data_IF_535620312402
#
_entry.id   IF_535620312402
#
_cell.length_a   1.000
_cell.length_b   1.000
_cell.length_c   1.000
_cell.angle_alpha   90.00
_cell.angle_beta   90.00
_cell.angle_gamma   90.00
#
_symmetry.space_group_name_H-M   'P 1'
#
loop_
_entity.id
_entity.type
_entity.pdbx_description
1 polymer ?
#
# COMPACT_ATOMS: atom_id res chain seq x y z
N UNK A 1 -22.12 12.57 -22.93
CA UNK A 1 -21.54 11.62 -23.08
C UNK A 1 -22.33 10.70 -22.32
N UNK A 2 -22.81 9.08 -23.49
CA UNK A 2 -23.68 8.10 -23.38
C UNK A 2 -23.04 7.03 -23.01
N UNK A 3 -23.58 5.40 -22.38
CA UNK A 3 -22.63 4.71 -21.79
C UNK A 3 -23.52 3.93 -22.70
N UNK A 4 -22.72 2.40 -23.14
CA UNK A 4 -23.64 1.28 -23.97
C UNK A 4 -23.02 -0.31 -23.41
N UNK A 5 -23.60 -0.43 -22.80
CA UNK A 5 -23.48 -2.25 -22.35
C UNK A 5 -22.94 -2.88 -23.53
N UNK A 6 -22.26 -3.59 -24.01
CA UNK A 6 -22.57 -4.91 -25.04
C UNK A 6 -23.51 -4.31 -26.09
N UNK A 7 -22.90 -2.98 -26.97
CA UNK A 7 -23.25 -2.30 -28.05
C UNK A 7 -23.20 -3.38 -29.27
N UNK A 8 -24.23 -3.29 -29.81
CA UNK A 8 -23.99 -4.28 -31.56
C UNK A 8 -22.12 -3.47 -32.20
N UNK A 9 -21.71 -4.55 -32.43
CA UNK A 9 -20.65 -4.68 -32.73
C UNK A 9 -20.51 -4.69 -34.27
N UNK A 10 -21.05 -3.36 -34.93
CA UNK A 10 -20.79 -2.69 -36.04
C UNK A 10 -19.76 -2.65 -36.86
N UNK A 11 -19.15 -3.00 -38.36
CA UNK A 11 -17.36 -2.52 -38.50
C UNK A 11 -17.12 -1.04 -37.90
N UNK A 12 -18.22 -0.12 -38.07
CA UNK A 12 -17.60 1.32 -37.42
C UNK A 12 -17.01 1.42 -36.14
N UNK A 13 -17.90 1.22 -35.45
CA UNK A 13 -18.15 0.58 -33.93
C UNK A 13 -16.39 0.03 -33.52
N UNK A 14 -16.23 -0.99 -34.22
CA UNK A 14 -15.05 -1.75 -34.01
C UNK A 14 -13.67 -0.96 -34.63
N UNK A 15 -13.66 -0.07 -35.36
CA UNK A 15 -12.69 1.16 -36.08
C UNK A 15 -12.57 1.98 -34.78
N UNK A 16 -13.83 2.42 -34.59
CA UNK A 16 -13.86 3.44 -33.85
C UNK A 16 -12.99 3.30 -32.57
N UNK A 17 -13.00 1.50 -31.90
CA UNK A 17 -12.22 1.13 -30.73
C UNK A 17 -10.81 1.20 -31.06
N UNK A 18 -10.45 0.49 -32.35
CA UNK A 18 -9.25 0.46 -32.67
C UNK A 18 -8.24 1.81 -32.93
N UNK A 19 -8.92 2.73 -33.19
CA UNK A 19 -8.89 4.22 -33.25
C UNK A 19 -8.12 4.40 -31.52
N UNK A 20 -9.63 4.83 -30.89
CA UNK A 20 -9.20 5.14 -29.63
C UNK A 20 -7.91 4.33 -29.04
N UNK A 21 -7.92 3.08 -28.78
CA UNK A 21 -7.32 2.47 -27.85
C UNK A 21 -5.98 2.60 -28.89
N UNK A 22 -5.30 2.77 -30.32
CA UNK A 22 -3.99 3.59 -30.50
C UNK A 22 -3.79 4.82 -30.26
N UNK A 23 -4.67 5.83 -29.81
CA UNK A 23 -4.69 6.90 -29.51
C UNK A 23 -4.30 7.01 -27.91
N UNK A 24 -4.99 6.12 -27.19
CA UNK A 24 -4.21 5.81 -25.72
C UNK A 24 -2.98 5.30 -25.56
N UNK A 25 -2.67 4.66 -26.36
CA UNK A 25 -1.57 3.86 -26.51
C UNK A 25 -0.21 4.73 -26.78
N UNK A 26 -0.44 5.78 -27.88
CA UNK A 26 0.33 6.46 -28.25
C UNK A 26 1.01 7.94 -27.00
N UNK A 27 -0.45 7.69 -26.39
CA UNK A 27 -0.09 8.90 -25.14
C UNK A 27 0.29 8.08 -23.91
N UNK A 28 0.80 7.11 -24.45
CA UNK A 28 1.57 6.36 -22.81
C UNK A 28 0.83 5.74 -22.13
N UNK A 29 -0.47 5.38 -22.50
CA UNK A 29 -1.26 4.84 -21.81
C UNK A 29 -1.03 3.06 -21.75
N UNK A 30 -1.36 2.97 -20.33
CA UNK A 30 -1.24 1.63 -20.15
C UNK A 30 -2.17 0.48 -20.23
N UNK A 31 -2.43 0.32 -21.24
CA UNK A 31 -3.36 -0.30 -22.35
C UNK A 31 -3.28 -1.83 -23.21
N UNK A 32 -1.60 -2.48 -22.72
CA UNK A 32 -1.44 -3.40 -23.11
C UNK A 32 -0.48 -3.59 -24.32
N UNK A 33 -0.38 -2.19 -24.83
CA UNK A 33 1.03 -2.38 -25.91
C UNK A 33 2.02 -0.99 -24.93
N UNK A 34 3.34 -0.51 -25.86
CA UNK A 34 4.15 -0.20 -26.07
C UNK A 34 4.15 0.61 -27.06
N UNK A 35 4.19 1.67 -27.92
CA UNK A 35 4.40 2.80 -28.86
C UNK A 35 6.06 2.07 -28.75
N UNK A 36 6.08 2.33 -30.26
CA UNK A 36 4.92 2.37 -31.42
C UNK A 36 4.12 1.22 -31.93
N UNK A 37 3.01 1.72 -32.01
CA UNK A 37 2.26 0.48 -32.09
C UNK A 37 1.21 0.43 -33.46
N UNK A 38 1.51 -0.33 -34.52
CA UNK A 38 0.19 -0.61 -35.87
C UNK A 38 -1.21 -0.71 -35.54
N UNK A 39 -1.93 -0.64 -36.27
CA UNK A 39 -3.31 -0.84 -36.16
C UNK A 39 -3.19 -2.13 -35.92
N UNK A 40 -2.65 -2.98 -36.89
CA UNK A 40 -3.08 -4.39 -37.22
C UNK A 40 -2.89 -4.84 -35.58
N UNK A 41 -1.73 -4.59 -35.49
CA UNK A 41 -1.61 -5.24 -33.99
C UNK A 41 -2.87 -4.64 -32.84
N UNK A 42 -2.98 -3.65 -32.72
CA UNK A 42 -4.54 -3.25 -31.93
C UNK A 42 -5.61 -3.99 -32.18
N UNK A 43 -5.71 -3.90 -33.75
CA UNK A 43 -7.27 -4.54 -34.23
C UNK A 43 -7.16 -6.26 -33.50
N UNK A 44 -6.39 -6.58 -34.24
CA UNK A 44 -5.62 -8.38 -33.76
C UNK A 44 -6.60 -8.91 -32.35
N UNK A 45 -6.13 -7.79 -31.68
CA UNK A 45 -6.19 -7.92 -29.97
C UNK A 45 -7.71 -7.33 -29.42
N UNK A 46 -8.06 -6.49 -30.10
CA UNK A 46 -9.39 -6.04 -30.24
C UNK A 46 -10.25 -6.85 -30.95
N UNK A 47 -10.41 -7.77 -32.11
CA UNK A 47 -11.47 -8.26 -32.32
C UNK A 47 -11.38 -9.70 -31.41
N UNK A 48 -10.03 -9.98 -30.64
CA UNK A 48 -10.12 -11.21 -29.76
C UNK A 48 -11.23 -11.02 -28.68
N UNK A 49 -10.77 -10.14 -28.52
CA UNK A 49 -11.58 -9.55 -27.12
C UNK A 49 -12.66 -9.30 -27.49
N UNK A 50 -13.28 -8.70 -28.51
CA UNK A 50 -15.01 -8.23 -29.05
C UNK A 50 -15.36 -10.48 -29.58
N UNK A 51 -14.73 -10.91 -29.94
CA UNK A 51 -15.42 -12.63 -30.05
C UNK A 51 -15.49 -12.79 -28.50
N UNK A 52 -15.11 -12.38 -27.78
CA UNK A 52 -15.25 -12.94 -26.03
C UNK A 52 -16.50 -11.99 -25.87
N UNK A 53 -16.67 -11.51 -26.43
CA UNK A 53 -18.35 -10.09 -26.09
C UNK A 53 -19.20 -11.38 -27.03
N UNK A 54 -18.73 -11.54 -28.32
CA UNK A 54 -19.53 -12.40 -29.06
C UNK A 54 -20.30 -14.01 -28.24
N UNK A 55 -19.28 -14.18 -27.91
CA UNK A 55 -19.66 -15.58 -27.03
C UNK A 55 -20.02 -15.83 -25.78
N UNK A 56 -20.03 -14.40 -25.44
CA UNK A 56 -20.71 -14.22 -23.71
C UNK A 56 -20.21 -14.47 -22.67
N UNK A 57 -18.90 -14.47 -22.84
CA UNK A 57 -18.14 -14.51 -21.79
C UNK A 57 -17.24 -13.44 -21.79
N UNK A 58 -17.63 -12.00 -21.90
CA UNK A 58 -16.67 -11.02 -22.06
C UNK A 58 -18.00 -9.81 -21.73
N UNK A 59 -18.09 -8.72 -21.17
CA UNK A 59 -19.13 -7.33 -21.34
C UNK A 59 -18.01 -6.63 -21.89
N UNK A 60 -18.47 -5.69 -22.82
CA UNK A 60 -17.59 -4.29 -22.98
C UNK A 60 -18.84 -3.20 -22.92
N UNK A 61 -17.85 -2.31 -22.17
CA UNK A 61 -18.70 -1.02 -22.29
C UNK A 61 -18.12 0.09 -22.88
N UNK A 62 -19.05 0.78 -23.67
CA UNK A 62 -18.63 1.96 -24.46
C UNK A 62 -18.88 3.47 -23.84
N UNK A 63 -18.03 4.09 -23.50
CA UNK A 63 -18.80 5.61 -23.56
C UNK A 63 -18.61 6.08 -25.20
N UNK A 64 -19.84 6.78 -24.97
CA UNK A 64 -19.67 7.90 -26.79
C UNK A 64 -19.80 9.31 -26.15
N UNK A 65 -19.49 10.04 -26.74
CA UNK A 65 -19.81 11.43 -27.63
C UNK A 65 -19.90 11.90 -28.77
N UNK A 66 -21.40 11.98 -29.22
CA UNK A 66 -21.38 12.09 -30.50
C UNK A 66 -21.51 11.06 -30.92
N UNK A 67 -20.62 10.60 -32.20
CA UNK A 67 -19.89 9.76 -33.02
C UNK A 67 -18.84 8.88 -32.42
N UNK A 68 -18.26 9.70 -31.59
CA UNK A 68 -16.75 8.99 -31.35
C UNK A 68 -16.98 8.14 -30.02
N UNK A 69 -15.94 7.48 -30.31
CA UNK A 69 -16.04 6.19 -28.70
C UNK A 69 -14.94 7.10 -28.06
N UNK A 70 -15.13 7.46 -26.51
CA UNK A 70 -14.14 8.42 -25.76
C UNK A 70 -13.67 8.10 -25.13
N UNK A 71 -14.35 6.78 -24.42
CA UNK A 71 -14.33 5.17 -23.55
C UNK A 71 -13.97 3.91 -23.74
N UNK A 72 -13.80 3.34 -23.20
CA UNK A 72 -13.51 1.46 -22.94
C UNK A 72 -13.23 0.76 -21.65
N UNK A 73 -14.05 -0.39 -21.87
CA UNK A 73 -13.45 -1.18 -21.32
C UNK A 73 -14.18 -2.67 -20.52
N UNK A 74 -13.33 -3.65 -20.68
CA UNK A 74 -14.07 -4.95 -20.56
C UNK A 74 -13.70 -5.58 -19.23
N UNK A 75 -15.36 -6.64 -18.98
CA UNK A 75 -15.30 -7.27 -17.85
C UNK A 75 -15.04 -8.72 -18.69
N UNK A 76 -14.02 -9.44 -18.26
CA UNK A 76 -14.18 -10.92 -18.39
C UNK A 76 -14.14 -11.67 -17.47
N UNK A 77 -15.20 -12.68 -17.63
CA UNK A 77 -15.10 -13.84 -16.62
C UNK A 77 -14.18 -14.79 -16.98
N UNK A 78 -13.72 -15.18 -15.32
CA UNK A 78 -12.81 -16.20 -15.54
C UNK A 78 -13.74 -17.54 -15.84
N UNK A 79 -12.60 -18.37 -16.87
CA UNK A 79 -13.30 -19.60 -17.07
C UNK A 79 -13.26 -20.68 -16.50
N UNK A 80 -12.66 -20.97 -15.22
CA UNK A 80 -12.44 -22.10 -14.87
C UNK A 80 -13.48 -21.53 -13.85
N UNK A 81 -14.54 -23.21 -12.95
CA UNK A 81 -15.35 -22.90 -12.36
C UNK A 81 -15.10 -22.99 -10.54
N UNK A 82 -13.80 -22.96 -10.61
CA UNK A 82 -13.72 -22.71 -9.39
C UNK A 82 -13.09 -21.40 -8.94
N UNK A 83 -12.81 -20.46 -10.27
CA UNK A 83 -12.26 -18.88 -10.39
C UNK A 83 -14.16 -17.99 -10.75
N UNK A 84 -15.09 -19.28 -10.75
CA UNK A 84 -16.57 -18.58 -11.59
C UNK A 84 -16.95 -17.21 -11.17
N UNK A 85 -16.89 -16.89 -9.97
CA UNK A 85 -17.25 -15.86 -9.08
C UNK A 85 -16.58 -14.17 -9.33
N UNK A 86 -14.78 -14.58 -10.06
CA UNK A 86 -14.22 -13.77 -10.75
C UNK A 86 -14.40 -13.20 -11.35
N UNK A 87 -14.23 -11.61 -11.46
CA UNK A 87 -14.87 -10.65 -13.43
C UNK A 87 -12.55 -10.00 -13.17
N UNK A 88 -12.27 -9.93 -14.21
CA UNK A 88 -11.42 -9.43 -14.61
C UNK A 88 -11.56 -8.13 -15.38
N UNK A 89 -10.94 -7.07 -14.66
CA UNK A 89 -11.54 -5.69 -15.49
C UNK A 89 -10.24 -5.14 -16.91
N UNK A 90 -10.12 -5.44 -17.96
CA UNK A 90 -9.35 -5.15 -18.86
C UNK A 90 -9.47 -4.22 -19.79
N UNK A 91 -8.23 -3.37 -20.09
CA UNK A 91 -8.10 -2.39 -21.44
C UNK A 91 -9.39 -1.45 -20.80
N UNK A 92 -9.34 -1.04 -19.79
CA UNK A 92 -10.47 0.52 -19.61
C UNK A 92 -9.17 1.43 -19.45
N UNK A 93 -9.90 2.21 -20.52
CA UNK A 93 -9.29 3.34 -21.32
C UNK A 93 -10.19 4.29 -21.28
N UNK A 94 -9.57 5.63 -21.85
CA UNK A 94 -10.25 6.77 -22.37
C UNK A 94 -9.26 7.61 -23.18
N UNK A 95 -10.42 8.70 -23.58
CA UNK A 95 -9.67 9.54 -24.64
C UNK A 95 -8.30 10.27 -23.80
N UNK A 96 -7.13 10.61 -23.69
CA UNK A 96 -6.52 10.96 -23.28
C UNK A 96 -7.17 12.72 -23.36
N UNK A 97 -7.47 13.50 -24.38
CA UNK A 97 -7.79 15.05 -24.46
C UNK A 97 -8.62 14.86 -23.49
N UNK A 98 -9.52 13.89 -23.10
CA UNK A 98 -10.88 14.05 -22.40
C UNK A 98 -10.24 14.12 -20.27
N UNK A 99 -8.93 14.58 -19.93
CA UNK A 99 -8.92 14.70 -18.67
C UNK A 99 -9.87 15.45 -17.94
N UNK A 100 -10.02 14.55 -16.38
CA UNK A 100 -10.69 14.96 -15.71
C UNK A 100 -12.13 15.25 -16.05
N UNK A 101 -12.73 14.89 -16.80
CA UNK A 101 -14.47 14.09 -17.44
C UNK A 101 -15.41 13.39 -16.83
N UNK A 102 -14.50 12.60 -15.67
CA UNK A 102 -14.85 11.63 -15.20
C UNK A 102 -15.61 10.04 -16.09
N UNK A 103 -15.12 10.24 -17.37
CA UNK A 103 -15.14 9.47 -18.86
C UNK A 103 -14.20 7.82 -17.87
N UNK A 104 -13.10 7.49 -17.57
CA UNK A 104 -12.61 6.45 -16.55
C UNK A 104 -13.97 6.12 -15.72
N UNK A 105 -14.14 6.64 -14.74
CA UNK A 105 -15.02 6.25 -13.76
C UNK A 105 -16.06 5.71 -14.28
N UNK A 106 -16.95 6.44 -14.99
CA UNK A 106 -18.51 6.05 -14.98
C UNK A 106 -18.14 4.38 -15.84
N UNK A 107 -17.11 4.26 -17.22
CA UNK A 107 -16.82 3.01 -17.62
C UNK A 107 -16.49 1.90 -16.16
N UNK A 108 -15.77 2.72 -15.50
CA UNK A 108 -15.30 1.41 -14.40
C UNK A 108 -16.93 1.20 -13.70
N UNK A 109 -17.86 2.31 -13.45
CA UNK A 109 -18.77 1.98 -12.68
C UNK A 109 -19.73 0.69 -13.22
N UNK A 110 -19.97 1.09 -14.81
CA UNK A 110 -20.77 0.27 -14.90
C UNK A 110 -20.30 -1.13 -15.89
N UNK A 111 -18.82 -1.21 -15.84
CA UNK A 111 -18.35 -2.52 -15.54
C UNK A 111 -18.71 -3.08 -14.14
N UNK A 112 -18.34 -2.67 -12.92
CA UNK A 112 -18.58 -3.30 -11.96
C UNK A 112 -20.61 -3.63 -11.87
N UNK A 113 -21.28 -2.66 -12.40
CA UNK A 113 -23.00 -2.98 -12.68
C UNK A 113 -23.07 -3.87 -13.95
N UNK A 114 -22.21 -4.57 -14.41
CA UNK A 114 -22.53 -5.93 -15.22
C UNK A 114 -21.82 -6.44 -14.42
N UNK A 115 -21.11 -6.66 -13.61
CA UNK A 115 -20.18 -8.11 -12.77
C UNK A 115 -21.11 -8.45 -11.35
N UNK A 116 -21.93 -7.40 -11.23
CA UNK A 116 -23.15 -7.52 -10.68
C UNK A 116 -24.21 -8.01 -10.61
N UNK A 117 -24.44 -7.74 -12.48
CA UNK A 117 -25.67 -8.42 -12.54
C UNK A 117 -25.23 -10.13 -13.20
N UNK A 118 -24.25 -10.21 -13.40
CA UNK A 118 -23.68 -11.62 -13.59
C UNK A 118 -23.23 -12.60 -12.20
N UNK A 119 -23.75 -11.67 -11.12
CA UNK A 119 -23.53 -12.50 -9.75
C UNK A 119 -22.01 -12.55 -9.50
N UNK A 120 -20.98 -11.68 -9.68
CA UNK A 120 -19.60 -12.18 -9.66
C UNK A 120 -19.31 -11.35 -8.16
N UNK A 121 -18.73 -11.82 -7.30
CA UNK A 121 -18.17 -11.81 -6.06
C UNK A 121 -16.98 -10.82 -5.78
N UNK A 122 -15.85 -10.87 -6.60
CA UNK A 122 -14.63 -10.14 -6.97
C UNK A 122 -14.41 -9.54 -7.94
N UNK A 123 -14.17 -8.71 -8.39
CA UNK A 123 -13.49 -7.93 -9.52
C UNK A 123 -11.36 -7.95 -9.20
N UNK A 124 -11.31 -8.01 -10.26
CA UNK A 124 -9.94 -8.30 -10.31
C UNK A 124 -9.48 -7.30 -11.32
N UNK A 125 -7.99 -6.45 -11.39
CA UNK A 125 -7.78 -5.58 -12.71
C UNK A 125 -5.88 -5.67 -12.18
N UNK A 126 -5.08 -5.39 -13.57
CA UNK A 126 -3.84 -5.48 -13.17
C UNK A 126 -3.03 -3.73 -13.80
N UNK A 127 -2.52 -3.50 -13.07
CA UNK A 127 -1.76 -2.15 -13.15
C UNK A 127 -0.17 -1.84 -13.36
N UNK A 128 0.18 -1.32 -14.08
CA UNK A 128 1.94 -0.50 -14.65
C UNK A 128 2.38 -0.48 -13.29
N UNK A 129 3.16 -1.01 -12.60
CA UNK A 129 3.94 0.47 -11.50
C UNK A 129 4.85 1.64 -12.02
N UNK A 130 4.81 2.03 -11.07
CA UNK A 130 5.02 3.32 -11.50
C UNK A 130 4.27 4.53 -12.54
N UNK A 131 3.32 3.83 -13.10
CA UNK A 131 2.11 5.13 -13.42
C UNK A 131 0.81 5.61 -12.23
N UNK A 132 0.91 5.62 -11.47
CA UNK A 132 0.49 6.18 -10.27
C UNK A 132 -1.21 5.87 -10.57
N UNK A 133 -1.47 4.71 -11.28
CA UNK A 133 -2.87 4.58 -11.20
C UNK A 133 -3.54 3.20 -10.49
N UNK A 134 -2.69 2.80 -9.69
CA UNK A 134 -3.08 2.47 -8.49
C UNK A 134 -4.54 3.12 -7.26
N UNK A 135 -3.78 4.57 -7.11
CA UNK A 135 -4.33 5.33 -6.76
C UNK A 135 -5.57 5.84 -6.86
N UNK A 136 -5.55 5.72 -8.23
CA UNK A 136 -7.20 5.92 -8.87
C UNK A 136 -7.97 4.88 -9.22
N UNK A 137 -7.45 3.65 -9.06
CA UNK A 137 -8.26 2.69 -8.17
C UNK A 137 -8.06 2.30 -6.68
N UNK A 138 -7.49 2.48 -6.11
CA UNK A 138 -7.70 2.64 -4.64
C UNK A 138 -8.59 3.87 -4.31
N UNK A 139 -8.97 4.91 -4.94
CA UNK A 139 -10.20 5.48 -4.52
C UNK A 139 -11.65 5.35 -5.05
N UNK A 140 -11.60 4.36 -6.00
CA UNK A 140 -12.99 3.16 -6.08
C UNK A 140 -13.04 1.91 -5.32
N UNK A 141 -12.07 2.37 -4.47
CA UNK A 141 -12.07 0.53 -3.77
C UNK A 141 -11.99 -0.56 -4.05
N UNK A 142 -11.21 0.00 -4.84
CA UNK A 142 -9.86 -1.77 -5.00
C UNK A 142 -9.22 -1.68 -3.92
N UNK A 143 -8.04 -2.79 -3.35
CA UNK A 143 -6.81 -3.22 -3.11
C UNK A 143 -5.79 -3.48 -3.52
N UNK A 144 -4.89 -3.57 -3.04
CA UNK A 144 -3.10 -4.09 -3.75
C UNK A 144 -3.29 -6.10 -2.83
N UNK A 145 -3.63 -6.32 -3.99
CA UNK A 145 -3.57 -8.23 -3.57
C UNK A 145 -1.92 -8.64 -3.83
N UNK A 146 -1.34 -8.12 -4.83
CA UNK A 146 0.21 -8.40 -5.18
C UNK A 146 0.89 -7.40 -5.82
N UNK A 147 2.23 -7.22 -5.04
CA UNK A 147 3.38 -6.56 -6.51
C UNK A 147 3.99 -7.14 -6.61
N UNK A 148 4.35 -7.74 -7.97
CA UNK A 148 5.26 -8.92 -8.89
C UNK A 148 5.92 -8.05 -9.39
N UNK A 149 7.19 -8.13 -8.77
CA UNK A 149 8.34 -7.30 -9.18
C UNK A 149 8.82 -7.49 -10.76
N UNK A 150 9.56 -6.47 -11.42
CA UNK A 150 9.97 -7.05 -13.15
C UNK A 150 9.19 -8.06 -14.04
N UNK A 151 8.03 -7.74 -13.71
CA UNK A 151 6.87 -8.83 -14.11
C UNK A 151 6.74 -8.66 -15.75
N UNK A 152 6.57 -6.77 -15.61
CA UNK A 152 6.06 -6.39 -17.36
C UNK A 152 7.86 -5.42 -17.78
N UNK A 153 7.54 -5.91 -19.52
CA UNK A 153 8.63 -5.37 -20.16
C UNK A 153 8.07 -4.13 -20.69
N UNK A 154 8.47 -2.58 -20.95
CA UNK A 154 7.66 -1.71 -21.08
C UNK A 154 8.33 -1.21 -22.40
N UNK A 155 10.01 -1.27 -22.43
CA UNK A 155 10.67 -0.12 -23.57
C UNK A 155 11.83 -0.68 -23.10
N UNK A 156 12.47 -1.31 -24.53
CA UNK A 156 14.30 -2.54 -24.42
C UNK A 156 14.00 -3.17 -23.10
N UNK A 157 15.15 -2.76 -22.86
CA UNK A 157 15.17 -3.86 -21.59
C UNK A 157 14.62 -3.27 -20.39
N UNK A 158 13.23 -2.41 -20.06
CA UNK A 158 13.13 -1.49 -18.72
C UNK A 158 11.98 -2.68 -18.61
N UNK A 159 12.34 -3.13 -17.30
CA UNK A 159 11.44 -4.11 -16.57
C UNK A 159 10.46 -3.46 -15.58
N UNK A 160 9.54 -2.99 -15.29
CA UNK A 160 8.73 -2.85 -14.46
C UNK A 160 8.05 -3.58 -13.27
N UNK A 161 7.43 -3.34 -12.43
CA UNK A 161 6.72 -3.98 -11.57
C UNK A 161 4.80 -4.29 -12.28
N UNK A 162 4.27 -4.86 -12.23
CA UNK A 162 2.50 -5.64 -12.39
C UNK A 162 1.96 -5.25 -10.77
N UNK A 163 0.97 -4.70 -10.38
CA UNK A 163 0.47 -4.87 -9.20
C UNK A 163 -0.85 -5.12 -9.43
N UNK A 164 -1.40 -6.53 -9.11
CA UNK A 164 -2.85 -6.72 -8.93
C UNK A 164 -3.57 -6.17 -7.92
N UNK A 165 -4.55 -5.76 -8.27
CA UNK A 165 -5.88 -5.13 -7.08
C UNK A 165 -7.08 -5.73 -7.66
N UNK A 166 -7.51 -5.82 -6.49
CA UNK A 166 -9.36 -6.12 -6.53
C UNK A 166 -10.40 -5.57 -5.90
N UNK A 167 -11.71 -5.73 -5.89
CA UNK A 167 -12.88 -5.34 -5.02
C UNK A 167 -13.88 -6.06 -4.78
N UNK A 168 -13.95 -6.39 -3.80
CA UNK A 168 -14.79 -7.08 -3.35
C UNK A 168 -16.67 -6.74 -3.53
N UNK A 169 -17.22 -7.47 -4.23
CA UNK A 169 -18.81 -6.88 -4.72
C UNK A 169 -19.51 -7.46 -3.91
N UNK A 170 -19.05 -8.71 -3.34
CA UNK A 170 -20.44 -8.96 -2.37
C UNK A 170 -19.73 -9.36 -1.01
N UNK A 171 -20.67 -9.21 0.41
CA UNK A 171 -20.25 -9.29 1.18
C UNK A 171 -19.70 -10.38 2.31
N UNK A 172 -19.69 -11.63 0.91
CA UNK A 172 -19.53 -13.01 1.65
C UNK A 172 -18.09 -12.76 1.03
N UNK A 173 -17.52 -12.23 -0.23
CA UNK A 173 -16.03 -12.25 -0.23
C UNK A 173 -15.74 -10.93 0.55
N UNK A 174 -16.16 -9.97 0.87
CA UNK A 174 -15.91 -8.96 1.67
C UNK A 174 -14.99 -9.47 2.94
N UNK A 175 -16.21 -10.48 3.76
CA UNK A 175 -15.97 -11.02 4.87
C UNK A 175 -14.76 -12.03 5.20
N UNK A 176 -15.02 -12.88 4.20
CA UNK A 176 -13.20 -13.67 3.60
C UNK A 176 -12.54 -12.56 3.44
N UNK A 177 -12.56 -11.88 2.74
CA UNK A 177 -11.06 -11.12 2.83
C UNK A 177 -10.66 -10.07 4.19
N UNK A 178 -11.55 -10.11 4.74
CA UNK A 178 -11.67 -9.55 6.16
C UNK A 178 -10.68 -10.52 7.17
N UNK A 179 -9.88 -10.21 7.94
CA UNK A 179 -9.23 -11.09 8.35
C UNK A 179 -10.45 -11.41 9.83
N UNK A 180 -10.68 -12.70 10.50
CA UNK A 180 -11.67 -12.62 11.45
C UNK A 180 -11.34 -11.65 12.28
N UNK A 181 -12.06 -11.02 13.27
CA UNK A 181 -11.87 -10.13 14.68
C UNK A 181 -11.25 -11.05 14.96
N UNK A 182 -9.90 -10.81 16.02
CA UNK A 182 -9.19 -11.49 17.09
C UNK A 182 -8.05 -12.66 16.17
N UNK A 183 -8.17 -12.81 14.64
CA UNK A 183 -6.97 -13.02 14.12
C UNK A 183 -5.46 -12.67 14.28
N UNK A 184 -4.62 -13.34 14.73
CA UNK A 184 -3.21 -12.25 14.73
C UNK A 184 -3.36 -11.70 13.56
N UNK A 185 -2.19 -10.86 13.73
CA UNK A 185 -1.83 -10.10 12.49
C UNK A 185 -0.61 -10.84 11.91
N UNK A 186 -0.64 -10.88 10.44
CA UNK A 186 0.43 -11.88 10.22
C UNK A 186 1.69 -11.04 10.78
N UNK A 187 2.02 -12.08 11.64
CA UNK A 187 3.27 -11.34 12.62
C UNK A 187 4.62 -11.63 12.09
N UNK A 188 5.43 -10.20 11.94
CA UNK A 188 7.14 -10.35 11.45
C UNK A 188 7.86 -10.86 12.37
N UNK A 189 8.69 -11.63 12.09
CA UNK A 189 9.78 -12.39 12.60
C UNK A 189 10.33 -11.41 13.60
N UNK A 190 10.57 -10.82 14.59
CA UNK A 190 11.59 -10.86 15.64
C UNK A 190 12.69 -11.43 16.15
N UNK A 191 13.99 -11.58 15.68
CA UNK A 191 14.81 -12.67 16.34
C UNK A 191 15.67 -11.68 17.52
N UNK A 192 15.80 -12.56 18.13
CA UNK A 192 16.36 -11.86 19.64
C UNK A 192 17.56 -12.74 20.11
N UNK A 193 18.54 -12.22 20.76
CA UNK A 193 19.59 -12.85 21.29
C UNK A 193 19.68 -12.39 22.94
N UNK A 194 19.28 -13.50 23.50
CA UNK A 194 19.68 -13.10 25.20
C UNK A 194 20.74 -12.88 25.41
N UNK A 195 21.78 -11.50 25.88
CA UNK A 195 22.57 -11.31 26.55
C UNK A 195 22.64 -11.72 27.94
N UNK A 196 21.55 -11.78 28.58
CA UNK A 196 21.50 -12.39 29.70
C UNK A 196 19.91 -12.96 29.88
N UNK A 197 20.45 -14.81 29.94
CA UNK A 197 19.41 -15.72 30.10
C UNK A 197 17.94 -15.51 31.26
N UNK A 198 18.98 -14.76 32.20
CA UNK A 198 17.97 -14.34 33.45
C UNK A 198 16.85 -13.88 33.53
N UNK A 199 16.64 -12.85 32.08
CA UNK A 199 15.50 -12.26 31.95
C UNK A 199 14.58 -12.92 31.05
N UNK A 200 13.29 -12.86 31.31
CA UNK A 200 12.20 -12.91 30.04
C UNK A 200 12.44 -12.30 28.86
N UNK A 201 12.28 -13.19 27.16
CA UNK A 201 11.82 -12.55 26.59
C UNK A 201 11.35 -11.03 26.22
N UNK A 202 11.34 -10.44 25.51
CA UNK A 202 10.22 -8.66 25.56
C UNK A 202 8.88 -9.71 24.83
N UNK A 203 8.13 -8.92 25.42
CA UNK A 203 6.74 -9.40 24.99
C UNK A 203 5.59 -8.50 25.04
N UNK A 204 4.58 -8.37 24.49
CA UNK A 204 3.23 -7.59 24.70
C UNK A 204 2.69 -7.70 26.01
N UNK A 205 2.13 -6.73 27.07
CA UNK A 205 1.47 -6.63 27.93
C UNK A 205 0.07 -7.17 28.03
N UNK A 206 -0.47 -7.01 26.66
CA UNK A 206 -1.99 -7.11 26.42
C UNK A 206 -2.24 -7.50 25.35
N UNK A 207 -2.87 -8.49 24.55
CA UNK A 207 -3.01 -8.76 23.02
C UNK A 207 -3.64 -7.07 22.28
N UNK A 208 -2.83 -7.05 21.42
CA UNK A 208 -3.01 -5.29 20.41
C UNK A 208 -1.94 -4.46 20.84
N UNK A 209 -1.41 -4.74 22.31
CA UNK A 209 -0.47 -3.65 22.51
C UNK A 209 0.61 -3.31 21.21
N UNK A 210 0.91 -2.62 20.94
CA UNK A 210 2.22 -1.93 19.92
C UNK A 210 3.64 -2.30 20.12
N UNK A 211 3.65 -2.18 21.97
CA UNK A 211 5.24 -1.63 22.04
C UNK A 211 5.61 -3.28 23.13
N UNK A 212 6.65 -3.69 22.49
CA UNK A 212 7.19 -5.18 23.57
C UNK A 212 8.40 -4.49 24.80
N UNK A 213 7.86 -4.95 25.93
CA UNK A 213 8.34 -4.30 27.32
C UNK A 213 10.19 -4.79 27.29
N UNK A 214 10.52 -3.79 27.30
CA UNK A 214 11.97 -4.05 27.65
C UNK A 214 12.51 -3.34 29.16
N UNK A 215 13.19 -4.49 29.81
CA UNK A 215 13.68 -4.56 30.99
C UNK A 215 14.85 -3.73 31.68
N UNK A 216 15.75 -3.70 32.70
CA UNK A 216 16.85 -3.11 32.70
C UNK A 216 17.47 -4.54 33.33
N UNK A 217 18.60 -5.04 32.87
CA UNK A 217 19.44 -6.03 33.29
C UNK A 217 20.06 -5.82 34.44
N UNK A 218 20.53 -4.51 35.18
CA UNK A 218 20.82 -4.19 36.03
C UNK A 218 20.23 -2.88 37.16
N UNK A 219 20.45 -3.14 38.36
CA UNK A 219 19.98 -2.20 39.22
C UNK A 219 20.64 -0.93 38.93
N UNK A 220 20.14 0.60 38.96
CA UNK A 220 20.44 1.33 39.19
C UNK A 220 19.40 2.35 39.80
N UNK A 221 20.11 3.53 39.82
CA UNK A 221 20.24 4.86 40.76
C UNK A 221 20.27 6.06 40.03
N UNK A 222 19.41 7.18 39.95
CA UNK A 222 19.07 8.37 38.83
C UNK A 222 19.16 8.97 39.67
N UNK A 223 20.03 10.07 40.05
CA UNK A 223 19.52 11.15 40.54
C UNK A 223 18.93 12.20 40.34
N UNK A 224 18.49 13.16 40.12
CA UNK A 224 17.61 14.42 39.96
C UNK A 224 18.53 15.04 38.90
N UNK A 225 17.72 14.69 37.55
CA UNK A 225 18.78 15.37 36.52
C UNK A 225 19.85 14.51 35.61
N UNK A 226 20.17 13.84 36.46
CA UNK A 226 21.13 11.90 36.21
C UNK A 226 20.87 11.34 34.45
N UNK A 227 21.63 11.28 34.08
CA UNK A 227 21.47 10.05 32.97
C UNK A 227 22.24 9.10 33.28
N UNK A 228 21.51 7.69 32.42
CA UNK A 228 22.79 6.63 32.52
C UNK A 228 22.06 5.58 31.30
N UNK A 229 23.00 4.87 31.00
CA UNK A 229 22.86 3.92 29.56
C UNK A 229 22.28 2.51 30.36
N UNK A 230 21.00 2.28 30.35
CA UNK A 230 20.98 1.15 31.17
C UNK A 230 20.83 0.13 29.93
N UNK A 231 21.43 -1.11 30.45
CA UNK A 231 21.70 -2.27 29.75
C UNK A 231 20.26 -3.24 30.02
N UNK A 232 19.20 -3.39 28.98
CA UNK A 232 18.85 -4.54 28.69
C UNK A 232 19.29 -6.37 28.66
N UNK A 233 20.13 -6.54 28.10
CA UNK A 233 20.41 -7.83 27.94
C UNK A 233 19.76 -8.41 27.12
N UNK A 234 19.76 -7.67 26.02
CA UNK A 234 19.28 -7.94 24.76
C UNK A 234 19.78 -7.66 23.54
N UNK A 235 19.85 -7.98 22.30
CA UNK A 235 20.36 -7.79 21.09
C UNK A 235 19.41 -8.34 20.27
N UNK A 236 18.62 -7.60 19.52
CA UNK A 236 17.66 -8.40 17.83
C UNK A 236 18.13 -7.53 16.82
N UNK A 237 17.72 -8.57 15.84
CA UNK A 237 18.31 -7.90 14.28
C UNK A 237 16.33 -7.59 13.93
N UNK A 238 16.65 -6.18 13.82
CA UNK A 238 15.45 -5.97 12.79
C UNK A 238 15.33 -6.01 11.72
N UNK A 239 13.88 -6.68 10.85
CA UNK A 239 13.94 -6.94 9.74
C UNK A 239 14.09 -5.98 8.68
N UNK A 240 15.19 -6.09 7.76
CA UNK A 240 14.94 -5.22 6.35
C UNK A 240 13.99 -4.74 6.41
N UNK A 241 13.76 -3.24 6.30
CA UNK A 241 12.89 -2.25 5.68
C UNK A 241 11.70 -2.37 6.84
N UNK A 242 12.25 -2.28 7.92
CA UNK A 242 11.61 -1.88 9.30
C UNK A 242 12.83 -1.09 10.21
N UNK A 243 12.10 -0.31 11.10
CA UNK A 243 13.29 0.27 12.37
C UNK A 243 12.41 -0.36 13.70
N UNK A 244 13.69 -0.43 14.57
CA UNK A 244 13.23 -0.62 15.83
C UNK A 244 13.47 0.46 16.91
N UNK A 245 11.85 0.97 17.69
CA UNK A 245 11.88 2.53 18.01
C UNK A 245 12.09 2.27 19.44
N UNK A 246 12.65 2.69 20.31
CA UNK A 246 12.73 2.51 21.91
C UNK A 246 11.69 3.77 22.45
N UNK A 247 10.54 3.60 22.99
CA UNK A 247 9.82 4.51 23.29
C UNK A 247 10.07 4.39 24.96
N UNK A 248 9.90 5.80 25.86
CA UNK A 248 9.69 5.61 26.98
C UNK A 248 8.21 5.08 27.55
N UNK A 249 8.12 4.55 28.80
CA UNK A 249 6.82 4.11 29.33
C UNK A 249 6.23 5.27 30.12
N UNK A 250 4.82 5.49 29.82
CA UNK A 250 4.08 6.44 30.28
C UNK A 250 3.43 6.73 31.99
N UNK A 251 3.50 5.69 31.89
CA UNK A 251 3.42 5.34 33.27
C UNK A 251 5.06 5.51 34.62
N UNK A 252 6.04 5.52 33.93
CA UNK A 252 6.97 6.20 34.64
C UNK A 252 7.92 7.48 34.14
N UNK A 253 7.20 8.20 33.27
CA UNK A 253 7.27 9.61 32.84
C UNK A 253 6.31 9.94 33.72
N UNK A 254 5.45 9.84 34.28
CA UNK A 254 4.28 10.87 35.03
C UNK A 254 4.39 10.47 36.30
N UNK A 255 4.56 9.24 37.18
CA UNK A 255 5.31 9.28 37.96
C UNK A 255 6.45 9.21 39.05
N UNK A 256 7.40 9.26 37.68
CA UNK A 256 8.92 8.89 38.42
C UNK A 256 9.90 10.04 37.66
N UNK A 257 9.24 11.05 36.99
CA UNK A 257 9.62 11.71 35.54
C UNK A 257 10.44 11.49 34.66
N UNK A 258 10.83 9.86 34.95
CA UNK A 258 11.74 9.00 34.23
C UNK A 258 11.42 9.08 32.24
N UNK A 259 12.66 9.65 31.75
CA UNK A 259 12.59 9.96 30.16
C UNK A 259 13.68 9.06 29.59
N UNK A 260 13.47 9.07 28.32
CA UNK A 260 14.69 8.52 27.72
C UNK A 260 15.20 10.02 26.93
N UNK A 261 16.51 9.83 26.82
CA UNK A 261 17.27 11.16 26.25
C UNK A 261 16.90 11.30 25.03
N UNK A 262 16.76 10.05 24.11
CA UNK A 262 16.83 10.44 22.54
C UNK A 262 16.11 9.47 21.97
N UNK A 263 14.55 10.05 22.96
CA UNK A 263 13.11 9.29 22.34
C UNK A 263 12.94 9.80 21.13
N UNK A 264 12.22 9.09 20.11
CA UNK A 264 12.67 7.40 20.23
C UNK A 264 14.20 7.25 19.47
N UNK A 265 14.53 6.19 20.84
CA UNK A 265 16.10 5.52 20.24
C UNK A 265 15.65 4.92 19.29
N UNK A 266 16.78 5.28 17.95
CA UNK A 266 16.72 4.09 16.73
C UNK A 266 17.27 2.95 16.69
N UNK A 267 16.75 1.90 16.55
CA UNK A 267 17.52 0.67 16.16
C UNK A 267 17.27 0.35 14.64
N UNK A 268 18.49 0.14 14.21
CA UNK A 268 18.35 -0.35 12.60
C UNK A 268 18.60 -1.55 12.29
N UNK A 269 18.24 -1.60 11.09
CA UNK A 269 17.99 -3.40 10.69
C UNK A 269 19.69 -3.84 10.81
N UNK A 270 20.34 -3.11 10.53
CA UNK A 270 22.27 -4.06 10.41
C UNK A 270 22.65 -3.39 12.01
N UNK A 271 22.07 -3.04 12.70
CA UNK A 271 22.70 -3.38 14.44
C UNK A 271 22.65 -5.12 14.99
N UNK A 272 23.22 -5.44 15.32
CA UNK A 272 23.54 -6.16 16.38
C UNK A 272 23.95 -6.05 17.72
N UNK A 273 24.19 -4.95 18.20
CA UNK A 273 24.82 -4.25 20.06
C UNK A 273 23.65 -4.53 20.55
N UNK A 274 24.31 -4.60 21.99
CA UNK A 274 22.79 -4.72 22.81
C UNK A 274 21.58 -3.53 22.73
N UNK A 275 20.84 -3.82 22.59
CA UNK A 275 19.69 -2.63 23.21
C UNK A 275 20.23 -1.58 24.51
N UNK A 276 20.28 -0.38 25.06
CA UNK A 276 20.85 0.14 26.02
C UNK A 276 19.85 1.56 25.71
N UNK A 277 18.78 1.68 26.89
CA UNK A 277 18.02 3.01 27.16
C UNK A 277 18.87 3.65 27.57
N UNK A 278 19.12 5.33 27.20
CA UNK A 278 19.42 6.01 27.65
C UNK A 278 18.70 7.18 28.37
N UNK A 279 18.47 6.80 29.86
CA UNK A 279 17.41 7.05 30.51
C UNK A 279 17.91 8.62 31.54
N UNK A 280 17.03 9.54 31.61
CA UNK A 280 17.61 10.80 32.44
C UNK A 280 15.96 10.92 33.60
N UNK A 281 16.48 11.54 34.84
CA UNK A 281 15.88 11.63 35.66
C UNK A 281 15.24 12.75 35.34
N UNK A 282 13.94 13.33 35.17
CA UNK A 282 13.31 14.70 35.03
C UNK A 282 12.88 15.16 36.38
N UNK A 283 12.71 14.46 37.68
CA UNK A 283 12.36 14.56 38.92
C UNK A 283 12.70 15.52 39.47
N UNK A 284 12.72 16.68 39.81
CA UNK A 284 13.35 17.77 40.29
C UNK A 284 14.06 17.57 41.60
N UNK A 285 13.42 16.46 42.36
CA UNK A 285 13.74 16.27 43.72
C UNK A 285 13.80 14.92 43.78
N UNK A 286 13.30 13.63 43.70
CA UNK A 286 13.69 12.42 43.94
C UNK A 286 14.10 11.84 43.10
N UNK A 287 15.06 11.27 43.92
CA UNK A 287 16.01 9.87 43.01
C UNK A 287 15.44 8.72 42.47
N UNK A 288 14.92 8.46 41.41
CA UNK A 288 14.71 7.37 40.57
C UNK A 288 15.36 5.79 40.82
N UNK A 289 15.19 4.71 41.34
CA UNK A 289 15.61 3.42 41.88
C UNK A 289 14.96 2.77 40.58
N UNK A 290 15.70 1.69 39.95
CA UNK A 290 15.66 0.71 39.19
C UNK A 290 15.94 -0.62 39.98
N UNK A 291 15.10 -1.57 39.59
CA UNK A 291 16.03 -2.72 40.08
C UNK A 291 16.00 -3.34 38.99
N UNK A 292 17.23 -4.72 38.88
CA UNK A 292 17.03 -5.71 37.49
C UNK A 292 15.72 -6.30 37.65
N UNK A 293 15.76 -6.31 36.59
CA UNK A 293 13.87 -6.86 35.75
C UNK A 293 12.94 -5.78 35.40
N UNK A 294 12.72 -4.32 35.84
CA UNK A 294 11.95 -3.76 35.56
C UNK A 294 11.97 -3.11 34.26
N UNK A 295 10.41 -3.11 34.24
CA UNK A 295 10.05 -2.81 32.51
C UNK A 295 10.31 -1.08 32.78
N UNK A 296 11.24 -0.97 31.75
CA UNK A 296 12.17 0.86 31.87
C UNK A 296 11.60 1.33 30.37
N UNK A 297 11.73 0.79 29.54
CA UNK A 297 10.82 1.11 27.93
C UNK A 297 10.17 0.10 27.38
N UNK A 298 9.80 0.45 26.36
CA UNK A 298 9.16 -0.37 24.92
C UNK A 298 9.89 -0.23 23.96
N UNK A 299 9.74 -1.62 22.85
CA UNK A 299 10.32 -1.34 21.82
C UNK A 299 9.21 -1.43 20.69
N UNK A 300 9.08 -0.73 19.76
CA UNK A 300 7.87 -0.92 18.55
C UNK A 300 9.20 -1.10 16.82
N UNK A 301 8.67 -2.06 16.28
CA UNK A 301 8.56 -2.90 15.18
C UNK A 301 8.04 -1.83 14.06
N UNK A 302 8.36 -0.98 13.08
CA UNK A 302 7.69 0.05 12.32
C UNK A 302 8.59 -0.09 10.93
N UNK A 303 7.46 -0.68 9.95
CA UNK A 303 7.90 -0.37 8.20
C UNK A 303 8.38 1.43 8.23
N UNK A 304 9.33 0.96 6.97
CA UNK A 304 9.93 2.65 6.71
C UNK A 304 10.22 3.04 5.47
N UNK A 305 10.31 3.72 4.47
CA UNK A 305 10.71 3.74 3.20
C UNK A 305 11.97 4.36 3.39
N UNK A 306 12.56 3.52 2.00
CA UNK A 306 13.99 4.09 1.95
C UNK A 306 13.09 5.25 0.71
N UNK A 307 14.27 6.17 0.98
CA UNK A 307 13.97 7.19 0.11
C UNK A 307 15.61 7.64 -0.83
N UNK A 308 15.34 7.92 -2.12
CA UNK A 308 16.56 8.12 -2.90
C UNK A 308 16.97 9.32 -2.50
N UNK A 309 17.63 10.28 -2.47
CA UNK A 309 18.05 11.36 -1.89
C UNK A 309 18.43 12.02 -3.21
N UNK A 310 17.40 12.98 -3.87
CA UNK A 310 17.21 13.70 -5.62
C UNK A 310 17.54 15.50 -5.03
N UNK A 311 18.80 15.87 -5.26
CA UNK A 311 19.16 17.44 -5.29
C UNK A 311 18.19 17.78 -6.73
N UNK A 312 17.61 19.29 -6.23
CA UNK A 312 17.11 19.76 -6.86
C UNK A 312 17.06 20.91 -6.77
N UNK A 313 17.00 22.20 -7.56
CA UNK A 313 17.09 23.85 -7.70
C UNK A 313 15.89 24.35 -6.13
N UNK A 314 15.23 23.53 -7.11
CA UNK A 314 13.93 24.47 -5.91
C UNK A 314 12.80 22.97 -5.53
N UNK A 315 12.47 23.28 -4.40
CA UNK A 315 11.08 22.48 -4.04
C UNK A 315 9.84 23.29 -5.05
N UNK A 316 8.78 22.49 -5.09
CA UNK A 316 7.27 22.56 -5.45
C UNK A 316 6.88 23.84 -4.41
N UNK A 317 6.35 24.95 -4.88
CA UNK A 317 5.35 25.70 -4.05
C UNK A 317 3.86 24.66 -3.82
N UNK A 318 3.74 25.16 -2.27
CA UNK A 318 2.49 24.40 -1.34
C UNK A 318 1.76 25.76 -0.83
N UNK A 319 0.17 25.28 -0.65
CA UNK A 319 -0.35 26.20 -0.08
C UNK A 319 -0.09 26.54 1.46
N UNK A 320 1.27 25.65 1.82
CA UNK A 320 1.23 26.24 3.57
C UNK A 320 2.85 26.43 3.19
N UNK A 321 3.46 26.53 2.00
CA UNK A 321 4.70 27.30 1.71
C UNK A 321 5.59 27.18 3.01
N UNK A 322 6.48 27.81 3.51
CA UNK A 322 7.46 28.16 4.52
C UNK A 322 6.94 27.80 5.77
N UNK A 323 5.68 28.11 5.82
CA UNK A 323 5.03 28.17 7.28
C UNK A 323 5.42 26.77 8.42
N UNK A 324 5.96 27.38 9.57
CA UNK A 324 6.06 26.41 10.37
C UNK A 324 5.84 27.03 11.93
N UNK A 325 6.37 25.86 12.69
CA UNK A 325 5.94 26.38 14.16
C UNK A 325 4.70 26.65 14.60
N UNK A 326 3.73 26.40 14.39
CA UNK A 326 2.16 26.80 14.85
C UNK A 326 1.18 27.98 13.67
N UNK A 327 1.96 28.24 12.76
CA UNK A 327 1.78 29.52 11.89
C UNK A 327 0.24 28.79 11.25
N UNK A 328 -0.73 27.91 11.68
CA UNK A 328 -1.79 27.32 11.16
C UNK A 328 -2.58 28.39 12.90
N UNK A 329 -1.88 28.91 13.49
CA UNK A 329 -2.71 29.19 14.89
C UNK A 329 -2.89 28.23 16.39
N UNK A 330 -3.36 29.08 17.24
CA UNK A 330 -3.96 28.24 18.42
C UNK A 330 -5.43 27.46 18.22
#
# INVERSE_FOLDING_TARGET
>A
MRLQRNPDLSPDLIDRVVRLWMTVTEAGGAVGFVPPVTEAEVRAVADTMLAGVRAGGTDVVVAREHDDVVGLGFLQVAPSALSAHVGMVRRLMRDPRLGGAGVGASVLAELEGAARDRGLGLLSLRVRGGSGRERYYAAHGYRVDARLPAHLRVSGDRLVEEIVMSKALTDEVRAARTPPAGAPLPSLPLQVHRLDPGLPLPGYAHPGDAGLDLRAAAAMELAPGERASAPTGLAVAVPLGCVGLVHPRSGLAVRHGLAIVNAPGTIDAGYRGEIRVLLVNLDPRETVHIARGDRIAQLLVQRVETVEVVEVHALDETPRGVGGFGSTGR
#
